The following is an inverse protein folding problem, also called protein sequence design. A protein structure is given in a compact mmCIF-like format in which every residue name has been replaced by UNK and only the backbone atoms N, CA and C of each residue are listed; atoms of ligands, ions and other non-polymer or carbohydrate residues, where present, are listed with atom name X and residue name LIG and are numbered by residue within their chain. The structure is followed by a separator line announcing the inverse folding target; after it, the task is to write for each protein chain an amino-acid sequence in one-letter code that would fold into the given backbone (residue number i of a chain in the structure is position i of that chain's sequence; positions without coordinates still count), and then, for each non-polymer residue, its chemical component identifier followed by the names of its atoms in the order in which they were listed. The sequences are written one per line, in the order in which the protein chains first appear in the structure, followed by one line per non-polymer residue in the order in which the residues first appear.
data_IF_084459934685
#
_entry.id   IF_084459934685
#
_cell.length_a   1.000
_cell.length_b   1.000
_cell.length_c   1.000
_cell.angle_alpha   90.00
_cell.angle_beta   90.00
_cell.angle_gamma   90.00
#
_symmetry.space_group_name_H-M   'P 1'
#
loop_
_entity.id
_entity.type
_entity.pdbx_description
1 polymer ?
#
# COMPACT_ATOMS: atom_id res chain seq x y z
N UNK A 1 -34.56 -66.98 -2.37
CA UNK A 1 -32.99 -66.94 -3.30
C UNK A 1 -32.27 -66.18 -2.31
N UNK A 2 -31.40 -66.63 -1.33
CA UNK A 2 -30.27 -67.04 -1.48
C UNK A 2 -29.04 -65.57 -1.97
N UNK A 3 -28.18 -65.11 -1.07
CA UNK A 3 -27.37 -65.22 -0.11
C UNK A 3 -26.70 -63.64 0.38
N UNK A 4 -26.50 -63.73 1.66
CA UNK A 4 -25.04 -63.21 2.10
C UNK A 4 -24.35 -62.80 2.20
N UNK A 5 -23.42 -62.21 2.75
CA UNK A 5 -22.38 -61.50 4.04
C UNK A 5 -22.26 -60.20 4.05
N UNK A 6 -22.88 -59.93 5.08
CA UNK A 6 -21.91 -59.31 6.65
C UNK A 6 -20.27 -58.84 6.53
N UNK A 7 -19.73 -57.86 7.93
CA UNK A 7 -20.25 -57.32 8.83
C UNK A 7 -19.33 -56.34 9.09
N UNK A 8 -19.68 -55.05 9.42
CA UNK A 8 -20.14 -54.41 11.04
C UNK A 8 -18.48 -54.69 12.09
N UNK A 9 -18.15 -53.81 12.86
CA UNK A 9 -18.87 -52.75 13.40
C UNK A 9 -17.54 -52.20 14.41
N UNK A 10 -17.25 -51.15 15.91
CA UNK A 10 -18.16 -50.21 15.81
C UNK A 10 -18.33 -49.53 17.26
N UNK A 11 -17.68 -48.67 17.53
CA UNK A 11 -17.92 -47.52 18.56
C UNK A 11 -16.66 -47.56 19.55
N UNK A 12 -16.33 -45.91 20.45
CA UNK A 12 -16.20 -46.39 21.37
C UNK A 12 -16.70 -46.52 23.19
N UNK A 13 -16.39 -46.41 23.72
CA UNK A 13 -16.59 -45.63 25.23
C UNK A 13 -15.59 -45.00 26.37
N UNK A 14 -15.85 -44.13 26.60
CA UNK A 14 -14.94 -43.35 27.84
C UNK A 14 -13.91 -43.93 28.85
N UNK A 15 -13.03 -43.15 29.76
CA UNK A 15 -12.22 -43.53 30.77
C UNK A 15 -11.68 -42.47 31.59
N UNK A 16 -11.75 -41.79 32.63
CA UNK A 16 -10.98 -40.76 33.07
C UNK A 16 -10.71 -41.12 34.67
N UNK A 17 -9.81 -41.20 35.11
CA UNK A 17 -8.72 -41.06 36.46
C UNK A 17 -6.99 -40.68 36.39
N UNK A 18 -6.28 -40.72 37.42
CA UNK A 18 -6.80 -39.72 38.27
C UNK A 18 -5.15 -39.11 38.77
N UNK A 19 -4.75 -38.06 39.42
CA UNK A 19 -3.82 -37.64 39.92
C UNK A 19 -2.77 -38.32 41.21
N UNK A 20 -1.53 -37.99 40.71
CA UNK A 20 -0.39 -37.85 42.05
C UNK A 20 0.66 -37.38 41.30
N UNK A 21 1.41 -36.65 42.10
CA UNK A 21 2.84 -35.91 42.29
C UNK A 21 3.89 -37.07 43.13
N UNK A 22 5.06 -36.80 42.74
CA UNK A 22 5.88 -37.19 43.61
C UNK A 22 7.31 -36.30 43.30
N UNK A 23 6.96 -35.13 44.14
CA UNK A 23 8.74 -34.44 44.60
C UNK A 23 9.19 -35.63 45.54
N UNK A 24 11.04 -35.45 45.33
CA UNK A 24 11.50 -36.07 46.59
C UNK A 24 13.05 -35.17 46.75
N UNK A 25 13.17 -34.31 47.89
CA UNK A 25 14.34 -34.03 48.23
C UNK A 25 15.27 -34.64 49.47
N UNK A 26 16.50 -34.36 49.14
CA UNK A 26 17.18 -34.75 50.23
C UNK A 26 18.85 -34.23 49.58
N UNK A 27 19.40 -32.98 50.10
CA UNK A 27 19.92 -32.55 50.99
C UNK A 27 21.29 -33.09 51.88
N UNK A 28 22.74 -32.57 51.64
CA UNK A 28 23.96 -32.51 52.33
C UNK A 28 24.28 -33.90 52.48
N UNK A 29 25.75 -34.09 51.90
CA UNK A 29 26.89 -34.15 53.31
C UNK A 29 28.06 -33.57 52.79
N UNK A 30 29.02 -32.76 53.88
CA UNK A 30 30.48 -32.45 53.18
C UNK A 30 31.03 -33.31 54.61
N UNK A 31 32.59 -33.87 54.49
CA UNK A 31 33.53 -32.57 54.55
C UNK A 31 35.15 -33.25 54.33
N UNK A 32 36.42 -33.00 54.74
CA UNK A 32 37.26 -31.93 54.77
C UNK A 32 38.28 -31.38 54.02
N UNK A 33 38.80 -30.46 54.00
CA UNK A 33 40.30 -30.28 54.23
C UNK A 33 41.49 -31.52 54.60
N UNK A 34 42.84 -30.92 54.08
CA UNK A 34 43.19 -29.49 53.58
C UNK A 34 44.59 -29.97 52.80
N UNK A 35 45.39 -29.10 52.65
CA UNK A 35 47.28 -28.71 52.77
C UNK A 35 47.55 -27.73 51.99
N UNK A 36 48.57 -26.82 52.63
CA UNK A 36 49.26 -26.04 52.40
C UNK A 36 50.31 -25.67 51.28
N UNK A 37 50.93 -25.32 50.55
CA UNK A 37 52.01 -25.07 50.28
C UNK A 37 52.45 -23.49 49.54
N UNK A 38 53.10 -22.94 49.71
CA UNK A 38 53.47 -21.52 48.92
C UNK A 38 54.50 -21.34 47.64
N UNK A 39 54.05 -19.68 47.59
CA UNK A 39 54.78 -18.71 46.67
C UNK A 39 55.28 -19.14 45.55
N UNK A 40 54.66 -18.21 44.30
CA UNK A 40 55.59 -17.42 43.78
C UNK A 40 54.38 -15.75 42.47
N UNK A 41 55.00 -14.71 43.06
CA UNK A 41 54.54 -13.81 42.03
C UNK A 41 55.36 -14.20 40.96
N UNK A 42 54.86 -13.60 39.61
CA UNK A 42 54.98 -12.34 38.68
C UNK A 42 54.25 -11.55 38.74
N UNK A 43 54.22 -10.39 38.84
CA UNK A 43 53.61 -9.64 38.20
C UNK A 43 53.31 -9.46 36.07
N UNK A 44 52.12 -10.34 36.16
CA UNK A 44 51.35 -10.28 34.99
C UNK A 44 50.83 -8.22 34.98
N UNK A 45 51.66 -7.34 33.82
CA UNK A 45 50.75 -6.53 33.44
C UNK A 45 49.90 -7.00 32.70
N UNK A 46 48.36 -7.12 32.32
CA UNK A 46 47.44 -7.23 31.74
C UNK A 46 47.23 -6.18 31.28
N UNK A 47 47.56 -5.40 30.01
CA UNK A 47 47.03 -4.72 28.60
C UNK A 47 46.05 -5.51 28.91
N UNK A 48 44.82 -4.46 29.54
CA UNK A 48 43.52 -4.48 28.79
C UNK A 48 43.28 -3.74 27.15
N UNK A 49 43.53 -4.74 26.38
CA UNK A 49 43.54 -4.29 25.52
C UNK A 49 41.75 -3.44 25.39
N UNK A 50 41.21 -2.37 25.00
CA UNK A 50 40.07 -1.83 24.86
C UNK A 50 39.97 -2.04 23.59
N UNK A 51 39.14 -3.19 23.33
CA UNK A 51 38.76 -3.30 21.85
C UNK A 51 37.43 -2.39 21.69
N UNK A 52 37.44 -1.29 21.50
CA UNK A 52 37.04 -0.39 21.41
C UNK A 52 36.20 -0.86 19.90
N UNK A 53 34.70 -1.49 20.43
CA UNK A 53 33.73 -1.76 19.59
C UNK A 53 33.16 -0.47 19.17
N UNK A 54 34.16 0.07 17.94
CA UNK A 54 32.90 0.45 16.62
C UNK A 54 31.35 -0.29 16.61
N UNK A 55 30.36 -0.31 16.91
CA UNK A 55 30.11 -0.94 16.63
C UNK A 55 29.24 -0.04 15.94
N UNK A 56 29.06 -0.61 14.11
CA UNK A 56 29.05 0.27 12.84
C UNK A 56 27.47 -0.57 13.44
N UNK A 57 26.44 0.79 13.90
CA UNK A 57 24.64 0.91 13.65
C UNK A 57 24.80 0.93 12.27
N UNK A 58 24.60 -0.03 11.36
CA UNK A 58 24.10 0.35 10.26
C UNK A 58 22.52 0.80 10.48
N UNK A 59 22.59 2.04 10.22
CA UNK A 59 21.29 2.35 10.30
C UNK A 59 20.64 2.14 8.65
N UNK A 60 20.03 1.20 9.03
CA UNK A 60 19.21 1.34 7.89
C UNK A 60 18.57 2.77 7.23
N UNK A 61 18.79 2.41 5.60
CA UNK A 61 18.01 3.74 4.94
C UNK A 61 16.61 3.30 5.09
N UNK A 62 16.05 4.85 5.59
CA UNK A 62 14.61 4.94 6.11
C UNK A 62 14.07 4.63 4.46
N UNK A 63 12.94 4.25 4.90
CA UNK A 63 11.95 3.31 3.90
C UNK A 63 11.86 4.17 2.75
N UNK A 64 11.47 5.67 2.42
CA UNK A 64 10.98 6.97 1.59
C UNK A 64 12.62 6.93 0.59
N UNK A 65 13.72 5.89 1.48
CA UNK A 65 14.99 6.06 0.16
C UNK A 65 14.87 4.86 -0.72
N UNK A 66 14.43 3.98 -0.04
CA UNK A 66 14.16 2.71 -1.03
C UNK A 66 12.95 2.79 -2.37
N UNK A 67 12.51 4.00 -2.17
CA UNK A 67 11.41 4.05 -3.33
C UNK A 67 12.57 5.02 -5.12
N UNK A 68 11.77 3.79 -5.79
CA UNK A 68 12.89 4.45 -7.27
C UNK A 68 11.67 4.97 -8.47
N UNK A 69 11.65 6.23 -8.45
CA UNK A 69 11.11 6.66 -9.73
C UNK A 69 11.13 6.10 -11.00
N UNK A 70 12.26 5.53 -10.99
CA UNK A 70 12.62 5.05 -12.39
C UNK A 70 11.88 3.50 -11.86
N UNK A 71 11.49 2.60 -11.50
CA UNK A 71 10.41 1.36 -10.96
C UNK A 71 9.10 2.44 -11.55
N UNK A 72 8.71 2.92 -10.78
CA UNK A 72 7.46 3.56 -10.84
C UNK A 72 7.54 3.99 -12.45
N UNK A 73 8.38 4.64 -12.98
CA UNK A 73 7.91 4.92 -14.51
C UNK A 73 8.19 3.89 -15.60
N UNK A 74 8.81 2.83 -15.07
CA UNK A 74 8.88 1.51 -15.53
C UNK A 74 7.44 0.85 -15.23
N UNK A 75 6.94 0.56 -14.40
CA UNK A 75 5.31 0.40 -14.45
C UNK A 75 4.42 1.42 -15.07
N UNK A 76 4.45 2.60 -14.81
CA UNK A 76 3.81 3.27 -16.38
C UNK A 76 4.42 3.55 -17.76
N UNK A 77 5.20 3.02 -18.00
CA UNK A 77 5.49 2.83 -19.61
C UNK A 77 4.99 1.52 -20.26
N UNK A 78 4.67 0.39 -19.18
CA UNK A 78 4.02 -0.94 -19.32
C UNK A 78 2.65 -0.45 -19.69
N UNK A 79 1.86 -0.59 -18.85
CA UNK A 79 0.88 0.59 -19.00
C UNK A 79 0.05 1.03 -20.47
N UNK A 80 1.13 2.08 -20.73
CA UNK A 80 1.03 2.92 -21.47
C UNK A 80 1.09 2.02 -23.03
N UNK A 81 1.97 1.13 -22.83
CA UNK A 81 2.37 -0.02 -23.43
C UNK A 81 1.23 -1.02 -24.44
N UNK A 82 0.56 -1.33 -23.45
CA UNK A 82 -1.35 -1.88 -23.54
C UNK A 82 -1.81 -0.73 -24.55
N UNK A 83 -1.91 0.07 -24.84
CA UNK A 83 -2.68 1.18 -25.04
C UNK A 83 -3.64 1.74 -24.23
N UNK A 84 -4.82 2.42 -24.43
CA UNK A 84 -5.87 2.83 -24.06
C UNK A 84 -6.74 1.93 -23.07
N UNK A 85 -6.78 2.13 -21.89
CA UNK A 85 -7.54 1.01 -20.63
C UNK A 85 -9.21 1.55 -20.42
N UNK A 86 -9.93 1.96 -21.27
CA UNK A 86 -11.05 2.34 -20.76
C UNK A 86 -12.12 1.16 -20.04
N UNK A 87 -12.92 1.62 -19.03
CA UNK A 87 -13.49 0.29 -18.79
C UNK A 87 -14.07 -0.41 -19.71
N UNK A 88 -14.16 -1.88 -19.54
CA UNK A 88 -14.53 -2.95 -20.29
C UNK A 88 -13.94 -3.01 -20.71
N UNK A 89 -12.74 -2.87 -21.20
CA UNK A 89 -11.47 -3.18 -22.56
C UNK A 89 -10.75 -4.39 -21.88
N UNK A 90 -10.07 -5.20 -22.85
CA UNK A 90 -9.27 -5.80 -23.02
C UNK A 90 -7.96 -5.17 -22.45
N UNK A 91 -7.39 -4.35 -22.85
CA UNK A 91 -6.03 -3.47 -22.10
C UNK A 91 -6.28 -3.15 -21.07
N UNK A 92 -7.28 -2.70 -20.05
CA UNK A 92 -7.50 -2.99 -19.07
C UNK A 92 -7.62 -3.96 -18.06
N UNK A 93 -8.24 -5.19 -18.56
CA UNK A 93 -8.20 -6.66 -18.19
C UNK A 93 -6.69 -7.01 -18.24
N UNK A 94 -5.51 -6.74 -19.09
CA UNK A 94 -4.50 -6.79 -18.92
C UNK A 94 -3.49 -6.48 -17.94
N UNK A 95 -3.88 -4.77 -17.74
CA UNK A 95 -3.59 -3.91 -16.64
C UNK A 95 -4.26 -4.55 -15.39
N UNK A 96 -5.15 -5.29 -15.14
CA UNK A 96 -5.40 -5.78 -13.73
C UNK A 96 -4.81 -6.66 -13.63
N UNK A 97 -4.23 -7.56 -14.46
CA UNK A 97 -3.11 -8.61 -14.47
C UNK A 97 -2.18 -8.63 -14.40
N UNK A 98 -1.12 -7.48 -14.80
CA UNK A 98 -0.12 -6.98 -14.81
C UNK A 98 0.04 -6.33 -13.06
N UNK A 99 -1.09 -5.20 -12.62
CA UNK A 99 -1.25 -4.84 -11.02
C UNK A 99 -1.19 -6.07 -10.34
N UNK A 100 -2.07 -7.06 -10.38
CA UNK A 100 -2.15 -8.54 -9.56
C UNK A 100 -0.70 -9.17 -9.46
N UNK A 101 0.04 -9.51 -10.69
CA UNK A 101 1.12 -10.07 -10.94
C UNK A 101 2.99 -8.98 -10.41
N UNK A 102 2.35 -8.12 -10.88
CA UNK A 102 3.39 -7.16 -9.68
C UNK A 102 3.34 -7.33 -8.08
N UNK A 103 2.15 -6.83 -7.52
CA UNK A 103 1.81 -6.84 -6.68
C UNK A 103 1.82 -8.40 -5.69
N UNK A 104 1.71 -9.46 -6.06
CA UNK A 104 1.61 -10.97 -5.77
C UNK A 104 3.46 -11.24 -5.72
N UNK A 105 4.00 -10.82 -6.80
CA UNK A 105 5.33 -10.20 -6.43
C UNK A 105 6.42 -9.98 -5.53
N UNK A 106 5.77 -9.25 -5.20
CA UNK A 106 6.02 -8.29 -3.69
C UNK A 106 5.08 -9.03 -2.29
N UNK A 107 4.33 -9.70 -2.54
CA UNK A 107 4.08 -10.70 -1.45
C UNK A 107 2.58 -9.89 -0.66
N UNK A 108 2.00 -9.26 -1.84
CA UNK A 108 0.19 -8.70 -1.67
C UNK A 108 -0.84 -9.88 -2.06
N UNK A 109 -1.77 -9.97 -1.39
CA UNK A 109 -2.98 -10.54 -2.26
C UNK A 109 -3.54 -9.48 -2.65
N UNK A 110 -4.05 -9.58 -3.53
CA UNK A 110 -4.71 -8.77 -4.28
C UNK A 110 -6.30 -9.47 -4.59
N UNK A 111 -7.65 -8.74 -4.23
CA UNK A 111 -9.08 -9.01 -4.24
C UNK A 111 -9.50 -8.11 -5.50
N UNK A 112 -10.35 -8.58 -6.29
CA UNK A 112 -11.23 -8.20 -7.69
C UNK A 112 -12.65 -7.57 -6.84
N UNK A 113 -13.06 -6.63 -6.56
CA UNK A 113 -14.35 -6.17 -6.37
C UNK A 113 -14.58 -5.66 -7.49
N UNK A 114 -15.82 -6.89 -8.00
CA UNK A 114 -16.04 -6.74 -9.34
C UNK A 114 -17.56 -6.18 -9.36
N UNK A 115 -18.33 -5.50 -9.80
CA UNK A 115 -20.10 -4.91 -9.57
C UNK A 115 -19.78 -4.33 -10.95
N UNK A 116 -21.31 -4.00 -11.39
CA UNK A 116 -22.15 -3.41 -12.34
C UNK A 116 -23.06 -2.15 -12.06
N UNK A 117 -22.64 -1.19 -12.89
CA UNK A 117 -23.31 0.17 -12.58
C UNK A 117 -23.76 0.94 -14.01
N UNK A 118 -24.56 1.91 -14.00
CA UNK A 118 -25.25 2.35 -15.36
C UNK A 118 -25.00 3.08 -15.45
N UNK A 119 -23.93 3.21 -16.48
CA UNK A 119 -23.40 4.70 -17.20
C UNK A 119 -24.01 5.12 -18.22
N UNK A 120 -23.90 6.64 -19.38
CA UNK A 120 -24.71 6.89 -20.26
C UNK A 120 -23.95 6.35 -21.56
N UNK A 121 -23.02 5.03 -21.75
CA UNK A 121 -23.76 4.11 -22.39
C UNK A 121 -24.02 2.67 -22.44
N UNK A 122 -24.79 2.80 -21.37
CA UNK A 122 -25.62 1.94 -20.68
C UNK A 122 -24.91 0.68 -19.45
N UNK A 123 -25.03 -0.39 -19.32
CA UNK A 123 -24.77 -0.84 -18.13
C UNK A 123 -23.57 -1.39 -18.56
N UNK A 124 -22.71 -1.26 -17.40
CA UNK A 124 -20.87 -1.60 -17.65
C UNK A 124 -20.87 -2.33 -16.14
N UNK A 125 -19.44 -3.20 -16.93
CA UNK A 125 -19.10 -4.28 -14.89
C UNK A 125 -17.81 -3.64 -15.11
N UNK A 126 -17.37 -2.73 -13.57
CA UNK A 126 -15.88 -2.21 -13.25
C UNK A 126 -15.58 -3.72 -12.36
N UNK A 127 -14.48 -3.17 -12.05
CA UNK A 127 -13.43 -4.24 -11.59
C UNK A 127 -12.70 -3.49 -10.48
N UNK A 128 -12.95 -3.11 -9.12
CA UNK A 128 -12.06 -2.26 -8.22
C UNK A 128 -10.54 -3.45 -7.45
N UNK A 129 -9.07 -3.53 -7.59
CA UNK A 129 -8.38 -4.11 -7.25
C UNK A 129 -8.21 -3.68 -5.87
N UNK A 130 -8.25 -4.86 -4.58
CA UNK A 130 -7.76 -4.40 -3.72
C UNK A 130 -6.67 -5.51 -2.82
N UNK A 131 -6.27 -4.43 -2.47
CA UNK A 131 -4.31 -5.33 -1.93
C UNK A 131 -4.18 -6.19 -0.32
N UNK A 132 -3.94 -6.84 0.05
CA UNK A 132 -3.52 -6.80 1.21
C UNK A 132 -2.21 -7.15 1.48
N UNK A 133 -1.27 -6.85 2.53
CA UNK A 133 -0.05 -7.56 2.36
C UNK A 133 -0.20 -8.60 3.88
N UNK A 134 0.33 -9.67 3.38
CA UNK A 134 0.42 -11.04 3.76
C UNK A 134 -1.20 -11.97 4.44
N UNK A 135 -1.00 -12.69 5.24
CA UNK A 135 -2.38 -13.25 5.62
C UNK A 135 -2.93 -12.63 7.23
N UNK A 136 -3.17 -11.14 6.63
CA UNK A 136 -3.97 -10.74 8.15
C UNK A 136 -4.99 -10.87 8.38
N UNK A 137 -5.89 -11.13 9.77
CA UNK A 137 -7.07 -10.77 9.80
C UNK A 137 -7.23 -9.76 11.03
N UNK A 138 -8.07 -8.68 9.91
CA UNK A 138 -8.00 -7.21 10.38
C UNK A 138 -8.03 -6.32 9.65
N UNK A 139 -8.65 -5.25 10.30
CA UNK A 139 -9.04 -4.23 9.04
C UNK A 139 -7.65 -3.69 9.02
N UNK A 140 -7.47 -2.83 7.45
CA UNK A 140 -6.76 -1.67 6.88
C UNK A 140 -7.07 -0.35 8.13
N UNK A 141 -6.12 0.18 8.08
CA UNK A 141 -6.29 1.72 8.78
C UNK A 141 -5.25 2.68 8.06
N UNK A 142 -5.22 2.32 6.92
CA UNK A 142 -4.30 3.74 5.71
C UNK A 142 -4.89 3.22 4.45
N UNK A 143 -5.56 3.93 3.59
CA UNK A 143 -5.58 3.84 2.24
C UNK A 143 -4.55 4.23 1.34
N UNK A 144 -4.07 3.86 0.15
CA UNK A 144 -3.47 4.16 -0.76
C UNK A 144 -3.86 3.70 -2.10
N UNK A 145 -4.43 4.80 -2.70
CA UNK A 145 -5.62 5.25 -3.74
C UNK A 145 -5.04 5.43 -5.18
N UNK A 146 -5.27 4.90 -6.14
CA UNK A 146 -5.25 5.56 -7.70
C UNK A 146 -6.21 4.71 -8.38
N UNK A 147 -6.74 5.46 -9.89
CA UNK A 147 -7.45 5.03 -10.67
C UNK A 147 -6.43 4.52 -11.52
N UNK A 148 -7.00 3.72 -12.44
CA UNK A 148 -6.36 2.35 -13.30
C UNK A 148 -6.94 2.81 -14.70
N UNK A 149 -8.24 3.00 -14.82
CA UNK A 149 -8.36 2.90 -16.07
C UNK A 149 -8.44 4.28 -17.11
N UNK A 150 -8.95 4.52 -18.24
CA UNK A 150 -8.39 5.80 -19.35
C UNK A 150 -9.41 6.53 -20.14
N UNK A 151 -10.03 7.81 -19.87
CA UNK A 151 -11.32 7.85 -20.67
C UNK A 151 -11.23 7.69 -22.04
N UNK A 152 -12.21 7.33 -22.09
CA UNK A 152 -12.79 6.74 -23.80
C UNK A 152 -13.01 8.36 -24.41
N UNK A 153 -12.26 8.05 -25.57
CA UNK A 153 -12.58 9.44 -26.25
C UNK A 153 -12.80 8.72 -28.00
N UNK A 154 -14.10 9.76 -28.28
CA UNK A 154 -14.51 8.57 -29.63
C UNK A 154 -13.49 9.61 -30.73
N UNK A 155 -12.43 10.24 -30.45
CA UNK A 155 -12.00 11.33 -31.54
C UNK A 155 -10.36 11.54 -31.52
N UNK A 156 -10.01 10.75 -29.99
CA UNK A 156 -8.49 10.97 -30.01
C UNK A 156 -7.89 9.35 -29.69
N UNK A 157 -6.68 9.33 -29.51
CA UNK A 157 -5.92 7.56 -29.15
C UNK A 157 -5.70 7.99 -27.65
N UNK A 158 -6.49 8.55 -26.44
CA UNK A 158 -5.72 8.73 -24.96
C UNK A 158 -5.32 7.74 -24.80
N UNK A 159 -4.14 7.57 -23.74
CA UNK A 159 -3.23 6.69 -23.35
C UNK A 159 -2.73 6.88 -21.38
N UNK A 160 -4.10 8.08 -21.17
CA UNK A 160 -3.44 8.37 -19.88
C UNK A 160 -2.24 7.97 -19.05
N UNK A 161 -0.71 8.93 -19.55
CA UNK A 161 0.17 8.66 -19.54
C UNK A 161 0.53 8.86 -17.90
N UNK A 162 -0.21 10.31 -17.85
CA UNK A 162 -0.01 11.15 -16.64
C UNK A 162 -1.81 10.48 -15.72
N UNK A 163 -2.77 10.80 -16.23
CA UNK A 163 -3.96 10.30 -15.94
C UNK A 163 -3.80 9.28 -15.86
N UNK A 164 -4.26 8.68 -14.01
CA UNK A 164 -4.04 6.98 -14.09
C UNK A 164 -3.12 6.33 -14.41
N UNK A 165 -2.14 6.31 -15.22
CA UNK A 165 -1.16 5.99 -15.41
C UNK A 165 0.01 6.25 -14.24
N UNK A 166 0.12 7.60 -14.07
CA UNK A 166 1.27 7.88 -12.93
C UNK A 166 1.05 7.57 -11.98
N UNK A 167 0.12 7.41 -11.37
CA UNK A 167 -0.57 7.32 -10.09
C UNK A 167 -0.25 5.15 -10.19
N UNK A 168 -1.27 4.84 -10.93
CA UNK A 168 -0.83 3.43 -11.11
C UNK A 168 0.62 2.66 -10.76
N UNK A 169 1.51 3.38 -11.43
CA UNK A 169 2.63 3.25 -11.33
C UNK A 169 3.69 3.27 -10.59
N UNK A 170 3.53 4.45 -9.66
CA UNK A 170 3.63 5.27 -8.42
C UNK A 170 3.06 3.95 -7.44
N UNK A 171 1.89 3.35 -7.44
CA UNK A 171 1.18 2.58 -6.08
C UNK A 171 1.65 1.56 -5.97
N UNK A 172 1.97 0.80 -7.55
CA UNK A 172 2.95 -0.71 -7.42
C UNK A 172 4.30 -0.32 -6.95
N UNK A 173 4.85 0.35 -7.47
CA UNK A 173 6.27 0.77 -6.84
C UNK A 173 6.36 0.91 -5.23
N UNK A 174 5.34 1.99 -4.62
CA UNK A 174 5.01 1.61 -3.36
C UNK A 174 4.60 0.50 -2.55
N UNK A 175 3.79 -0.17 -3.56
CA UNK A 175 3.60 -1.71 -2.76
C UNK A 175 5.12 -2.21 -2.73
N UNK A 176 5.47 -2.59 -3.48
CA UNK A 176 7.16 -3.23 -3.49
C UNK A 176 8.09 -2.33 -1.96
N UNK A 177 7.97 -1.04 -2.01
CA UNK A 177 8.74 -0.46 -0.77
C UNK A 177 8.22 -0.90 0.33
N UNK A 178 6.71 -0.81 0.70
CA UNK A 178 6.27 -1.19 1.89
C UNK A 178 6.56 -2.42 2.27
N UNK A 179 6.26 -3.38 1.07
CA UNK A 179 7.03 -4.65 1.47
C UNK A 179 8.19 -5.27 2.79
N UNK A 180 9.03 -4.04 2.73
CA UNK A 180 10.25 -4.26 3.07
C UNK A 180 10.13 -4.54 4.55
N UNK A 181 8.98 -3.13 5.01
CA UNK A 181 8.51 -2.92 6.71
C UNK A 181 7.00 -3.77 6.54
N UNK A 182 7.36 -5.05 6.68
CA UNK A 182 6.11 -6.03 6.82
C UNK A 182 4.69 -5.44 7.54
N UNK A 183 5.28 -5.00 8.91
CA UNK A 183 4.19 -4.53 10.12
C UNK A 183 4.08 -3.08 9.42
N UNK A 184 4.25 -1.88 8.68
CA UNK A 184 3.54 -1.23 7.96
C UNK A 184 2.36 -1.31 6.97
N UNK A 185 3.59 -2.52 6.21
CA UNK A 185 2.20 -2.75 4.88
C UNK A 185 1.37 -3.52 5.37
N UNK A 186 1.18 -4.64 6.60
CA UNK A 186 -0.06 -4.96 6.82
C UNK A 186 -1.36 -4.09 7.53
N UNK A 187 -1.00 -2.49 7.84
CA UNK A 187 -1.91 -1.59 7.91
C UNK A 187 -2.23 -1.45 6.94
N UNK A 188 -1.92 -1.22 6.10
CA UNK A 188 -2.11 -0.24 4.66
C UNK A 188 -2.82 -1.08 3.54
N UNK A 189 -3.88 -0.64 3.04
CA UNK A 189 -4.36 -1.57 1.52
C UNK A 189 -4.42 -0.65 0.51
N UNK A 190 -3.92 -1.34 0.04
CA UNK A 190 -4.13 -0.59 -1.60
C UNK A 190 -5.36 -0.62 -2.46
N UNK A 191 -5.28 0.33 -2.92
CA UNK A 191 -7.00 0.10 -4.02
C UNK A 191 -6.65 1.07 -5.35
N UNK A 192 -7.29 0.05 -6.33
CA UNK A 192 -6.69 0.75 -7.60
C UNK A 192 -8.38 0.61 -7.80
N UNK A 193 -8.86 1.71 -8.56
CA UNK A 193 -10.11 2.29 -9.01
C UNK A 193 -10.64 1.63 -10.41
N UNK A 194 -11.45 1.61 -10.73
CA UNK A 194 -12.12 1.30 -12.30
C UNK A 194 -13.75 1.88 -12.40
N UNK A 195 -13.19 2.61 -13.21
CA UNK A 195 -14.52 4.03 -13.60
C UNK A 195 -14.20 4.90 -13.03
N UNK A 196 -13.10 5.75 -12.83
CA UNK A 196 -13.13 6.95 -12.24
C UNK A 196 -13.69 8.11 -13.19
N UNK A 197 -13.43 7.49 -14.94
CA UNK A 197 -13.05 8.60 -15.99
C UNK A 197 -14.73 8.69 -16.70
N UNK A 198 -15.33 9.55 -16.28
CA UNK A 198 -16.43 9.91 -16.63
C UNK A 198 -16.72 9.36 -18.11
N UNK A 199 -18.28 9.10 -18.71
CA UNK A 199 -18.26 8.25 -20.40
C UNK A 199 -18.79 9.16 -21.02
N UNK A 200 -19.31 10.28 -20.49
CA UNK A 200 -19.81 11.28 -21.90
C UNK A 200 -19.39 12.66 -20.75
N UNK A 201 -20.05 13.22 -19.56
CA UNK A 201 -19.37 14.23 -18.67
C UNK A 201 -19.45 14.28 -17.53
N UNK A 202 -18.54 14.41 -16.58
CA UNK A 202 -18.05 14.61 -15.20
C UNK A 202 -19.55 14.85 -14.71
N UNK A 203 -20.32 14.08 -13.54
CA UNK A 203 -21.73 14.59 -12.78
C UNK A 203 -21.48 13.72 -11.83
N UNK A 204 -22.58 13.52 -10.84
CA UNK A 204 -22.54 12.61 -9.63
C UNK A 204 -23.29 11.38 -9.88
N UNK A 205 -23.35 10.89 -11.17
CA UNK A 205 -23.64 9.83 -11.98
C UNK A 205 -22.66 9.39 -13.07
N UNK A 206 -21.72 9.85 -13.72
CA UNK A 206 -21.14 9.63 -14.61
C UNK A 206 -19.74 10.30 -13.93
N UNK A 207 -18.98 8.78 -13.68
CA UNK A 207 -17.52 8.91 -13.37
C UNK A 207 -17.80 8.46 -11.82
N UNK A 208 -16.63 7.87 -10.93
CA UNK A 208 -16.45 8.01 -9.57
C UNK A 208 -16.92 6.90 -9.52
N UNK A 209 -17.39 5.57 -10.53
CA UNK A 209 -18.00 4.22 -10.49
C UNK A 209 -17.15 3.19 -9.42
N UNK A 210 -15.71 3.48 -9.67
CA UNK A 210 -14.99 2.39 -8.51
C UNK A 210 -15.10 3.15 -7.39
N UNK A 211 -14.36 4.22 -6.65
CA UNK A 211 -14.50 4.30 -5.11
C UNK A 211 -15.80 4.92 -4.55
N UNK A 212 -17.25 5.19 -5.38
CA UNK A 212 -18.94 4.90 -4.76
C UNK A 212 -18.75 3.89 -4.34
N UNK A 213 -18.51 2.80 -5.18
CA UNK A 213 -18.63 1.14 -4.86
C UNK A 213 -17.76 0.91 -4.18
N UNK A 214 -16.90 1.59 -3.60
CA UNK A 214 -16.03 0.88 -2.79
C UNK A 214 -16.26 1.59 -1.17
N UNK A 215 -17.26 2.74 -1.31
CA UNK A 215 -17.49 3.55 0.23
C UNK A 215 -18.64 2.93 0.09
N UNK A 216 -19.53 2.35 -0.98
CA UNK A 216 -20.41 1.30 -0.09
C UNK A 216 -20.45 -0.13 0.87
N UNK A 217 -19.20 -0.43 0.39
CA UNK A 217 -18.67 -1.85 0.61
C UNK A 217 -17.92 -1.17 2.26
N UNK A 218 -17.10 0.13 2.74
CA UNK A 218 -16.48 0.01 3.74
C UNK A 218 -17.54 1.11 4.49
N UNK A 219 -18.31 1.06 4.66
CA UNK A 219 -19.33 2.53 5.33
C UNK A 219 -19.28 2.11 7.00
N UNK A 220 -19.69 0.65 7.30
CA UNK A 220 -19.50 0.13 8.60
C UNK A 220 -18.27 0.11 9.24
N UNK A 221 -17.18 0.05 8.48
CA UNK A 221 -15.91 0.06 8.24
C UNK A 221 -14.87 1.06 8.91
N UNK A 222 -15.44 2.60 8.23
CA UNK A 222 -14.80 3.51 7.89
C UNK A 222 -14.19 4.32 9.00
N UNK A 223 -14.95 4.09 10.20
CA UNK A 223 -13.85 4.39 11.54
C UNK A 223 -12.45 3.86 12.06
N UNK A 224 -12.04 2.59 11.01
CA UNK A 224 -11.23 1.82 12.04
C UNK A 224 -10.12 2.63 10.82
N UNK A 225 -9.85 3.15 10.09
CA UNK A 225 -9.34 4.10 8.50
C UNK A 225 -9.02 5.23 9.42
N UNK A 226 -7.72 5.42 9.47
CA UNK A 226 -7.35 6.83 10.10
C UNK A 226 -6.76 8.06 9.44
N UNK A 227 -6.57 7.63 7.88
CA UNK A 227 -6.41 8.21 6.61
C UNK A 227 -6.40 7.49 5.48
N UNK A 228 -5.65 8.19 4.18
CA UNK A 228 -5.25 7.12 3.10
C UNK A 228 -5.20 8.86 2.53
N UNK A 229 -4.27 8.23 1.36
CA UNK A 229 -3.84 9.06 0.33
C UNK A 229 -4.66 8.48 -1.22
N UNK A 230 -5.10 9.53 -1.84
CA UNK A 230 -5.40 9.62 -3.43
C UNK A 230 -4.10 10.06 -4.18
N UNK A 231 -3.78 8.92 -5.18
CA UNK A 231 -2.44 9.50 -6.36
C UNK A 231 -3.69 9.49 -7.42
N UNK A 232 -3.38 11.18 -8.24
CA UNK A 232 -3.58 11.49 -9.46
C UNK A 232 -2.61 12.28 -10.23
N UNK A 233 -2.30 12.28 -11.72
CA UNK A 233 -2.14 12.72 -12.47
C UNK A 233 -0.40 13.14 -12.00
N UNK A 234 0.34 12.75 -11.05
CA UNK A 234 1.38 12.96 -10.17
C UNK A 234 2.69 12.51 -11.21
N UNK A 235 2.94 12.67 -12.65
CA UNK A 235 4.17 12.14 -13.20
C UNK A 235 4.44 12.91 -13.86
N UNK A 236 4.19 14.72 -14.16
CA UNK A 236 4.12 15.52 -14.79
C UNK A 236 6.18 15.74 -15.02
N UNK A 237 6.61 16.50 -15.90
CA UNK A 237 7.81 17.04 -15.75
C UNK A 237 7.96 18.78 -15.01
N UNK A 238 7.00 19.05 -15.15
CA UNK A 238 6.86 20.39 -14.11
C UNK A 238 6.36 20.14 -13.21
N UNK A 239 6.14 18.87 -11.90
CA UNK A 239 5.63 19.25 -11.16
C UNK A 239 5.08 20.08 -9.73
N UNK A 240 3.89 19.76 -9.97
CA UNK A 240 3.44 20.88 -9.04
C UNK A 240 1.91 20.00 -8.23
N UNK A 241 2.19 19.10 -7.14
CA UNK A 241 1.47 18.75 -6.46
C UNK A 241 0.20 19.92 -6.09
N UNK A 242 -1.13 19.47 -6.19
CA UNK A 242 -2.13 20.51 -5.49
C UNK A 242 -2.61 19.56 -4.59
N UNK A 243 -3.37 20.66 -2.96
CA UNK A 243 -4.04 19.99 -2.33
C UNK A 243 -5.27 20.38 -2.43
N UNK A 244 -6.58 20.44 -2.45
CA UNK A 244 -7.61 20.94 -2.44
C UNK A 244 -7.86 21.45 -0.90
N UNK A 245 -8.64 22.90 -1.05
CA UNK A 245 -8.65 23.36 0.36
C UNK A 245 -9.08 22.94 1.39
N UNK A 246 -10.52 21.73 1.28
CA UNK A 246 -11.47 20.61 1.92
C UNK A 246 -10.23 19.52 1.98
N UNK A 247 -9.44 19.58 1.71
CA UNK A 247 -8.69 18.30 2.71
C UNK A 247 -8.51 18.19 3.52
N UNK A 248 -9.04 16.67 4.57
CA UNK A 248 -8.79 16.74 5.56
C UNK A 248 -7.84 17.02 6.43
N UNK A 249 -7.72 18.18 7.11
CA UNK A 249 -6.48 19.32 7.80
C UNK A 249 -5.64 18.68 8.31
N UNK A 250 -5.75 17.32 8.95
CA UNK A 250 -4.23 16.91 9.66
C UNK A 250 -3.54 16.01 8.40
N UNK A 251 -4.26 15.31 7.32
CA UNK A 251 -3.29 14.74 6.72
C UNK A 251 -2.21 16.04 5.72
N UNK A 252 -3.65 16.66 5.10
CA UNK A 252 -2.52 18.14 4.56
C UNK A 252 -1.26 18.70 5.17
N UNK A 253 -1.80 18.86 6.66
CA UNK A 253 -0.35 19.60 7.43
C UNK A 253 0.81 18.20 7.34
N UNK A 254 0.34 17.13 7.46
CA UNK A 254 1.44 16.06 7.36
C UNK A 254 1.85 15.88 6.04
N UNK A 255 1.22 16.15 4.98
CA UNK A 255 2.18 16.42 3.65
C UNK A 255 2.96 17.29 3.30
N UNK A 256 2.35 18.54 3.82
CA UNK A 256 3.46 19.86 3.82
C UNK A 256 4.56 19.49 4.59
N UNK A 257 4.48 18.95 5.80
CA UNK A 257 5.73 18.48 6.63
C UNK A 257 6.66 17.43 5.83
N UNK A 258 5.83 16.77 5.46
CA UNK A 258 7.16 15.20 5.09
C UNK A 258 7.46 16.09 3.64
N UNK A 259 6.99 16.69 2.78
CA UNK A 259 7.95 17.62 2.22
C UNK A 259 8.64 18.59 2.34
N UNK A 260 8.51 19.21 3.27
CA UNK A 260 9.52 20.15 4.37
C UNK A 260 10.57 19.67 4.19
N UNK A 261 10.46 18.51 5.25
CA UNK A 261 11.43 17.19 5.97
C UNK A 261 12.20 16.75 4.77
N UNK A 262 11.69 16.60 3.41
CA UNK A 262 12.70 15.74 2.37
C UNK A 262 13.57 16.99 1.38
N UNK A 263 12.81 18.22 1.94
CA UNK A 263 13.30 19.79 1.12
C UNK A 263 12.65 19.99 -0.47
N UNK A 264 11.41 19.34 -0.83
CA UNK A 264 10.57 19.26 -1.46
C UNK A 264 9.34 20.33 -1.56
N UNK A 265 9.33 21.08 -0.87
CA UNK A 265 7.91 22.03 -0.45
C UNK A 265 7.45 22.50 -1.80
N UNK A 266 8.39 23.35 -2.33
CA UNK A 266 8.31 23.84 -3.77
C UNK A 266 7.14 23.15 -4.39
N UNK A 267 7.52 21.63 -4.83
CA UNK A 267 6.42 21.08 -5.24
C UNK A 267 4.88 21.10 -5.22
N UNK A 268 4.61 21.37 -3.59
CA UNK A 268 3.29 21.47 -3.17
C UNK A 268 2.73 22.33 -3.15
N UNK A 269 1.43 22.95 -3.46
CA UNK A 269 0.72 23.74 -2.76
C UNK A 269 -0.47 23.33 -2.38
N UNK A 270 -1.64 24.65 -2.15
CA UNK A 270 -3.20 24.45 -2.36
C UNK A 270 -3.20 24.98 -3.43
N UNK A 271 -4.52 24.19 -4.27
CA UNK A 271 -5.21 24.16 -5.26
C UNK A 271 -6.22 25.41 -5.24
N UNK A 272 -7.13 26.25 -6.20
CA UNK A 272 -7.31 27.60 -5.71
C UNK A 272 -8.85 27.47 -5.35
N UNK A 273 -9.58 25.90 -5.38
CA UNK A 273 -10.89 25.80 -5.40
C UNK A 273 -10.83 24.69 -5.21
N UNK A 274 -11.96 23.88 -5.01
CA UNK A 274 -12.33 22.28 -4.38
C UNK A 274 -12.27 21.49 -5.94
N UNK A 275 -11.44 19.98 -5.33
CA UNK A 275 -11.32 18.85 -6.46
C UNK A 275 -12.62 17.73 -6.27
N UNK A 276 -13.21 17.50 -7.27
CA UNK A 276 -14.23 16.02 -6.65
C UNK A 276 -13.33 14.81 -7.60
N UNK A 277 -13.01 14.09 -7.23
CA UNK A 277 -12.19 12.55 -7.35
C UNK A 277 -12.07 11.43 -6.57
N UNK A 278 -12.02 10.22 -6.75
CA UNK A 278 -12.30 9.23 -5.67
C UNK A 278 -11.99 9.21 -4.10
N UNK A 279 -11.50 10.02 -4.06
CA UNK A 279 -10.97 10.40 -2.57
C UNK A 279 -12.69 11.47 -1.69
N UNK A 280 -13.18 11.71 -2.57
CA UNK A 280 -14.57 12.21 -2.28
C UNK A 280 -15.20 11.21 -1.79
N UNK A 281 -16.12 9.88 -2.34
CA UNK A 281 -16.75 9.44 -1.61
C UNK A 281 -16.37 8.31 -0.55
N UNK A 282 -15.08 8.76 -0.42
CA UNK A 282 -14.41 7.95 0.95
C UNK A 282 -14.62 9.20 1.91
N UNK A 283 -14.28 10.18 2.34
CA UNK A 283 -14.73 11.21 2.94
C UNK A 283 -16.27 11.64 3.00
N UNK A 284 -16.81 11.61 2.55
CA UNK A 284 -18.34 11.16 2.38
C UNK A 284 -18.74 10.15 3.44
N UNK A 285 -18.32 8.99 3.58
CA UNK A 285 -18.51 8.23 4.24
C UNK A 285 -17.62 8.32 5.97
N UNK A 286 -17.06 9.12 6.09
CA UNK A 286 -16.14 9.64 7.07
C UNK A 286 -14.17 9.03 6.91
N UNK A 287 -14.08 8.20 6.28
CA UNK A 287 -12.43 7.84 6.16
C UNK A 287 -12.07 9.08 5.31
N UNK A 288 -10.76 9.72 5.93
CA UNK A 288 -10.24 11.05 6.06
C UNK A 288 -8.88 10.59 4.68
N UNK A 289 -9.40 11.32 3.81
CA UNK A 289 -8.41 10.85 2.47
C UNK A 289 -7.76 11.71 1.77
N UNK A 290 -7.02 12.41 1.77
CA UNK A 290 -6.09 13.69 0.65
C UNK A 290 -5.70 13.03 -0.59
N UNK A 291 -6.12 13.62 -1.25
CA UNK A 291 -5.35 13.72 -2.80
C UNK A 291 -4.52 14.56 -3.07
N UNK A 292 -3.30 14.09 -4.00
CA UNK A 292 -2.32 14.44 -4.12
C UNK A 292 -2.50 14.40 -5.95
N UNK A 293 -2.60 15.78 -6.28
CA UNK A 293 -2.91 15.70 -8.03
C UNK A 293 -1.94 16.90 -8.58
N UNK A 294 -1.64 16.36 -9.48
CA UNK A 294 -0.54 18.13 -10.51
C UNK A 294 -1.98 18.27 -11.21
N UNK A 295 -2.59 19.35 -10.66
CA UNK A 295 -3.85 20.05 -11.16
C UNK A 295 -3.60 21.18 -12.68
N UNK A 296 -2.23 21.09 -12.32
CA UNK A 296 -1.80 22.15 -14.19
C UNK A 296 -1.27 21.40 -14.65
N UNK A 297 -1.72 20.72 -15.88
CA UNK A 297 -0.86 19.92 -16.10
C UNK A 297 -1.83 19.70 -17.69
N UNK A 298 -1.59 20.82 -18.62
CA UNK A 298 -1.89 20.84 -20.10
C UNK A 298 -2.43 20.16 -21.00
N UNK A 299 -1.85 18.96 -21.03
CA UNK A 299 -2.08 17.82 -21.60
C UNK A 299 -3.26 17.03 -21.14
N UNK A 300 -3.89 17.40 -20.27
CA UNK A 300 -4.86 16.37 -19.75
C UNK A 300 -5.57 16.34 -20.43
N UNK A 301 -6.74 14.89 -20.65
CA UNK A 301 -7.54 14.76 -21.54
C UNK A 301 -7.62 14.86 -23.19
N UNK A 302 -6.28 15.55 -23.69
CA UNK A 302 -5.77 15.47 -24.70
C UNK A 302 -5.18 14.33 -25.39
N UNK A 303 -4.51 13.70 -26.51
CA UNK A 303 -3.82 12.95 -27.22
C UNK A 303 -2.37 13.18 -26.76
N UNK A 304 -1.91 14.68 -25.85
CA UNK A 304 -0.50 14.60 -25.62
C UNK A 304 -0.14 14.30 -24.11
N UNK A 305 -1.56 13.74 -23.06
CA UNK A 305 -1.32 12.90 -22.34
C UNK A 305 0.07 11.46 -22.70
N UNK A 306 1.18 11.46 -22.64
CA UNK A 306 2.12 10.43 -23.31
C UNK A 306 3.11 10.40 -22.59
N UNK A 307 3.77 9.38 -22.39
CA UNK A 307 4.98 9.42 -21.67
C UNK A 307 6.41 10.00 -21.27
N UNK A 308 6.56 10.82 -22.96
CA UNK A 308 6.81 11.83 -22.84
C UNK A 308 7.03 13.41 -22.01
N UNK A 309 5.54 13.25 -21.29
CA UNK A 309 5.61 13.78 -20.61
C UNK A 309 5.85 13.80 -19.01
N UNK A 310 6.47 12.78 -18.96
CA UNK A 310 6.39 11.93 -17.33
C UNK A 310 7.83 12.17 -17.27
N UNK A 311 8.18 12.00 -16.02
CA UNK A 311 9.23 12.20 -15.35
C UNK A 311 9.76 11.07 -14.35
N UNK A 312 10.47 10.28 -14.08
CA UNK A 312 11.23 9.30 -12.54
C UNK A 312 11.18 10.51 -11.94
N UNK A 313 12.07 11.46 -11.98
CA UNK A 313 12.17 12.44 -10.66
C UNK A 313 11.04 12.88 -10.10
N UNK A 314 9.53 13.02 -11.05
CA UNK A 314 8.49 13.48 -10.10
C UNK A 314 7.76 12.82 -9.32
N UNK A 315 7.71 11.38 -10.00
CA UNK A 315 7.24 10.40 -9.80
C UNK A 315 7.73 9.59 -8.13
N UNK A 316 9.50 10.15 -8.65
CA UNK A 316 10.46 9.44 -6.94
C UNK A 316 10.22 11.02 -5.74
N UNK A 317 9.91 12.05 -6.49
CA UNK A 317 9.59 13.35 -5.27
C UNK A 317 8.27 13.02 -4.57
N UNK A 318 6.85 12.42 -5.18
CA UNK A 318 5.36 12.36 -4.60
C UNK A 318 5.68 10.87 -3.51
N UNK A 319 6.62 9.65 -4.61
CA UNK A 319 6.67 8.48 -3.75
C UNK A 319 7.23 8.43 -2.45
N UNK A 320 8.25 9.35 -2.03
CA UNK A 320 9.41 9.78 -1.09
C UNK A 320 8.68 10.37 0.01
N UNK A 321 7.49 11.58 -0.53
CA UNK A 321 6.93 12.29 0.73
C UNK A 321 5.58 11.64 1.31
N UNK A 322 5.21 10.85 0.03
CA UNK A 322 3.92 9.77 1.08
C UNK A 322 4.15 8.41 1.63
N UNK A 323 5.46 8.11 1.42
CA UNK A 323 6.16 6.88 2.35
C UNK A 323 6.66 7.88 3.66
N UNK A 324 7.36 9.07 3.61
CA UNK A 324 7.25 9.54 4.83
C UNK A 324 6.81 9.65 5.75
N UNK A 325 5.16 10.19 4.77
CA UNK A 325 4.20 10.22 5.41
C UNK A 325 3.39 9.32 6.32
N UNK A 326 3.72 8.13 5.55
CA UNK A 326 2.72 6.93 5.58
C UNK A 326 3.71 5.87 7.05
N UNK A 327 5.33 6.73 7.28
CA UNK A 327 6.21 6.02 8.60
C UNK A 327 5.65 6.94 9.30
N UNK A 328 5.57 7.81 9.37
CA UNK A 328 4.97 9.22 11.04
C UNK A 328 3.74 8.66 11.00
N UNK A 329 2.73 8.06 10.31
CA UNK A 329 1.36 7.53 10.78
C UNK A 329 1.83 6.47 11.47
N UNK A 330 2.68 5.49 11.20
CA UNK A 330 3.09 4.26 12.40
C UNK A 330 3.70 4.44 13.49
N UNK A 331 4.04 5.73 13.81
CA UNK A 331 4.30 6.48 14.78
C UNK A 331 3.23 7.62 15.66
N UNK A 332 2.21 7.43 15.18
CA UNK A 332 1.28 7.80 16.09
C UNK A 332 0.25 7.21 16.81
#
# INVERSE_FOLDING_TARGET
MLSAVSVSAGCKPAGRTDCKSMFRTARYFNPPLSWRIWNFFPRALGLAALVSVYGCSFRTAPLWEEFSGAKAFGHVQHLVELGPRPAGSEALEKSRIYIADQLKSFGWTTTRSEFSASTPRGMMTFVNLVARFGNQEGPAQFLLCSHYDTKTFDAIRFVGANDGGSSTGLLIEMARVLAINPALAAKVELVFFDGEEAFENFTATDGLYGSHHFASELRELAKNFRGGILFDMIGDKSLQVTLSPDSPIDLARNIFAAADALGQRAHFTYFGGGITDDHTPLNEIGIPVIDLIDFDFPPWHTAEDTLDKISAESLEIVGRVALYDVMQFELK
#
